data_IF_415881855371
#
_entry.id   IF_415881855371
#
_cell.length_a   1.000
_cell.length_b   1.000
_cell.length_c   1.000
_cell.angle_alpha   90.00
_cell.angle_beta   90.00
_cell.angle_gamma   90.00
#
_symmetry.space_group_name_H-M   'P 1'
#
loop_
_entity.id
_entity.type
_entity.pdbx_description
1 polymer ?
#
# COMPACT_ATOMS: atom_id res chain seq x y z
N UNK A 1 28.53 -9.14 -6.61
CA UNK A 1 28.13 -8.77 -6.73
C UNK A 1 27.53 -8.65 -6.65
N UNK A 2 27.40 -8.52 -6.91
CA UNK A 2 26.76 -8.16 -6.99
C UNK A 2 26.18 -8.34 -7.01
N UNK A 3 25.86 -8.13 -7.34
CA UNK A 3 25.03 -7.75 -7.20
C UNK A 3 24.53 -7.64 -7.03
N UNK A 4 24.15 -7.65 -7.21
CA UNK A 4 23.88 -7.28 -7.05
C UNK A 4 23.14 -6.47 -6.68
N UNK A 5 23.55 -6.64 -7.23
CA UNK A 5 22.88 -5.94 -7.22
C UNK A 5 22.51 -5.58 -7.76
N UNK A 6 22.38 -5.84 -7.86
CA UNK A 6 22.14 -5.44 -7.60
C UNK A 6 21.74 -4.91 -8.39
N UNK A 7 21.84 -5.07 -8.69
CA UNK A 7 21.32 -4.34 -9.05
C UNK A 7 20.74 -3.89 -7.56
N UNK A 8 20.95 -3.99 -7.56
CA UNK A 8 20.02 -4.05 -6.76
C UNK A 8 19.55 -2.54 -6.25
N UNK A 9 19.14 -2.34 -7.13
CA UNK A 9 18.17 -0.53 -6.95
C UNK A 9 16.72 -1.81 -6.65
N UNK A 10 16.52 -2.12 -5.43
CA UNK A 10 15.27 -2.44 -5.43
C UNK A 10 14.12 -1.79 -4.20
N UNK A 11 13.64 -1.10 -4.42
CA UNK A 11 12.45 -0.23 -3.64
C UNK A 11 12.27 -1.05 -2.34
N UNK A 12 12.20 0.05 -1.42
CA UNK A 12 11.80 -0.52 -0.05
C UNK A 12 10.44 -0.60 0.03
N UNK A 13 10.18 -1.50 0.67
CA UNK A 13 8.42 -2.38 0.06
C UNK A 13 7.77 -1.10 1.41
N UNK A 14 6.59 -1.59 1.46
CA UNK A 14 5.85 -0.93 2.57
C UNK A 14 5.25 -1.72 2.93
N UNK A 15 5.76 -1.73 4.38
CA UNK A 15 5.32 -2.70 5.14
C UNK A 15 4.53 -2.28 6.36
N UNK A 16 3.02 -2.80 6.17
CA UNK A 16 2.14 -2.77 7.66
C UNK A 16 2.36 -3.82 8.07
N UNK A 17 1.77 -3.77 9.73
CA UNK A 17 1.52 -4.76 10.33
C UNK A 17 -0.21 -4.42 10.87
N UNK A 18 -0.73 -5.38 11.32
CA UNK A 18 -2.32 -5.48 11.88
C UNK A 18 -2.51 -6.22 12.96
N UNK A 19 -3.33 -6.17 14.01
CA UNK A 19 -3.37 -6.88 15.40
C UNK A 19 -4.58 -7.35 14.96
N UNK A 20 -4.77 -8.35 14.60
CA UNK A 20 -6.08 -9.46 15.03
C UNK A 20 -7.04 -8.84 16.27
N UNK A 21 -7.01 -8.85 16.62
CA UNK A 21 -8.04 -8.42 18.39
C UNK A 21 -8.50 -7.35 18.02
N UNK A 22 -7.34 -6.19 18.03
CA UNK A 22 -8.01 -4.52 17.82
C UNK A 22 -8.50 -4.21 16.42
N UNK A 23 -7.76 -4.88 15.74
CA UNK A 23 -8.05 -3.88 14.11
C UNK A 23 -6.79 -2.97 14.09
N UNK A 24 -5.67 -2.89 15.23
CA UNK A 24 -4.83 -1.93 15.01
C UNK A 24 -3.99 -2.16 13.67
N UNK A 25 -3.93 -1.01 12.49
CA UNK A 25 -3.00 -0.81 11.44
C UNK A 25 -1.78 -0.06 12.27
N UNK A 26 -0.65 -0.66 11.47
CA UNK A 26 0.47 0.49 11.55
C UNK A 26 1.39 0.42 10.44
N UNK A 27 2.40 1.43 9.96
CA UNK A 27 3.14 1.25 8.94
C UNK A 27 4.48 1.40 9.72
N UNK A 28 5.18 0.59 9.19
CA UNK A 28 6.54 0.28 10.03
C UNK A 28 7.59 0.86 8.95
N UNK A 29 8.14 1.38 9.54
CA UNK A 29 9.15 2.22 8.87
C UNK A 29 10.41 1.64 9.03
N UNK A 30 10.53 0.89 10.28
CA UNK A 30 12.05 0.33 10.27
C UNK A 30 11.36 -1.08 11.15
N UNK A 31 11.29 -2.60 10.55
CA UNK A 31 11.35 -3.70 11.14
C UNK A 31 12.31 -3.90 12.39
N UNK A 32 11.59 -4.57 12.84
CA UNK A 32 12.80 -5.66 13.52
C UNK A 32 13.95 -6.31 13.29
N UNK A 33 14.63 -6.47 13.31
CA UNK A 33 15.80 -7.52 13.08
C UNK A 33 16.59 -8.83 13.90
N UNK A 34 15.80 -8.38 14.88
CA UNK A 34 15.91 -9.93 15.01
C UNK A 34 14.85 -11.11 15.10
N UNK A 35 15.15 -12.11 15.04
CA UNK A 35 15.09 -13.82 14.73
C UNK A 35 13.67 -13.97 15.67
N UNK A 36 13.89 -13.99 17.09
CA UNK A 36 12.50 -14.12 17.83
C UNK A 36 11.77 -12.77 18.77
N UNK A 37 11.75 -12.04 17.71
CA UNK A 37 11.19 -10.72 18.25
C UNK A 37 10.01 -10.24 17.29
N UNK A 38 8.94 -9.91 18.00
CA UNK A 38 8.05 -9.04 16.90
C UNK A 38 6.76 -7.66 17.24
N UNK A 39 6.61 -7.12 16.60
CA UNK A 39 5.73 -5.91 17.11
C UNK A 39 4.46 -6.52 17.82
N UNK A 40 4.07 -6.31 19.16
CA UNK A 40 3.21 -7.03 19.86
C UNK A 40 1.44 -5.87 19.69
N UNK A 41 1.02 -6.80 19.51
CA UNK A 41 -0.86 -5.55 20.22
C UNK A 41 -1.85 -6.29 20.68
N UNK A 42 -2.39 -5.89 21.91
CA UNK A 42 -3.14 -6.68 22.57
C UNK A 42 -2.34 -8.10 22.92
N UNK A 43 -1.45 -8.24 23.39
CA UNK A 43 -0.72 -9.73 23.79
C UNK A 43 -0.12 -10.67 22.73
N UNK A 44 -0.47 -10.28 21.34
CA UNK A 44 0.01 -11.13 20.22
C UNK A 44 1.03 -10.60 19.42
N UNK A 45 1.60 -11.19 18.41
CA UNK A 45 2.47 -10.63 17.29
C UNK A 45 1.74 -9.84 16.36
N UNK A 46 1.36 -9.11 16.00
CA UNK A 46 1.03 -7.98 14.94
C UNK A 46 1.45 -9.05 13.52
N UNK A 47 0.38 -8.62 12.43
CA UNK A 47 0.62 -9.86 11.54
C UNK A 47 1.27 -9.39 10.34
N UNK A 48 2.12 -9.25 9.20
CA UNK A 48 2.19 -8.77 8.36
C UNK A 48 0.87 -8.88 7.43
N UNK A 49 0.40 -7.72 6.59
CA UNK A 49 -0.33 -7.38 5.50
C UNK A 49 0.17 -7.92 4.17
N UNK A 50 0.00 -8.26 3.16
CA UNK A 50 0.37 -8.76 2.50
C UNK A 50 -0.50 -7.87 1.37
N UNK A 51 0.27 -7.64 0.18
CA UNK A 51 -0.34 -6.71 -0.73
C UNK A 51 -1.20 -7.78 -2.12
N UNK A 52 -2.06 -7.24 -2.70
CA UNK A 52 -2.90 -8.23 -3.32
C UNK A 52 -2.96 -10.03 -3.11
N UNK A 53 -3.51 -10.37 -1.61
CA UNK A 53 -3.32 -11.74 -1.01
C UNK A 53 -4.53 -12.55 -0.49
N UNK A 54 -5.44 -11.19 -0.86
CA UNK A 54 -7.19 -11.19 -0.80
C UNK A 54 -7.84 -12.10 -1.59
N UNK A 55 -8.55 -12.79 -1.59
CA UNK A 55 -9.38 -13.39 -2.77
C UNK A 55 -10.65 -12.44 -2.97
N UNK A 56 -10.54 -11.21 -3.49
CA UNK A 56 -11.42 -10.64 -3.73
C UNK A 56 -11.29 -10.01 -5.63
N UNK A 57 -11.96 -9.11 -5.86
CA UNK A 57 -12.37 -8.84 -7.21
C UNK A 57 -11.23 -7.73 -7.94
N UNK A 58 -10.07 -7.98 -8.41
CA UNK A 58 -8.59 -7.10 -8.74
C UNK A 58 -9.03 -6.09 -9.56
N UNK A 59 -10.25 -6.29 -10.51
CA UNK A 59 -10.71 -5.08 -11.26
C UNK A 59 -11.02 -3.84 -9.53
N UNK A 60 -11.75 -4.68 -8.95
CA UNK A 60 -12.32 -3.53 -8.33
C UNK A 60 -11.36 -3.18 -6.90
N UNK A 61 -10.42 -3.74 -7.15
CA UNK A 61 -9.20 -3.00 -5.86
C UNK A 61 -8.17 -2.85 -6.26
N UNK A 62 -7.46 -2.70 -7.37
CA UNK A 62 -5.94 -2.89 -7.60
C UNK A 62 -6.14 -1.30 -8.43
N UNK A 63 -5.45 -0.75 -7.79
CA UNK A 63 -5.26 0.72 -8.28
C UNK A 63 -4.59 0.97 -10.01
N UNK A 64 -5.17 1.47 -10.55
CA UNK A 64 -4.77 1.99 -12.30
C UNK A 64 -4.40 3.16 -12.44
N UNK A 65 -3.78 3.14 -13.02
CA UNK A 65 -3.06 4.67 -13.63
C UNK A 65 -2.90 4.70 -15.01
N UNK A 66 -3.03 6.45 -15.17
CA UNK A 66 -2.50 6.85 -16.41
C UNK A 66 -1.49 7.59 -16.67
N UNK A 67 -1.10 7.84 -17.35
CA UNK A 67 0.39 8.94 -17.34
C UNK A 67 -0.35 9.95 -18.39
N UNK A 68 -0.30 11.45 -17.88
CA UNK A 68 -0.06 12.55 -18.37
C UNK A 68 0.48 13.04 -18.72
N UNK A 69 1.05 13.41 -19.58
CA UNK A 69 2.44 14.10 -19.42
C UNK A 69 3.85 14.01 -18.67
N UNK A 70 3.87 14.81 -17.33
CA UNK A 70 5.07 14.43 -16.51
C UNK A 70 4.62 13.78 -15.33
N UNK A 71 2.92 13.45 -15.46
CA UNK A 71 2.50 12.75 -14.19
C UNK A 71 1.78 11.72 -14.25
N UNK A 72 0.90 11.17 -13.24
CA UNK A 72 0.24 9.84 -12.91
C UNK A 72 -0.80 10.30 -12.59
N UNK A 73 -2.37 9.78 -13.01
CA UNK A 73 -3.64 9.90 -12.38
C UNK A 73 -3.72 8.61 -12.14
N UNK A 74 -3.83 8.62 -10.79
CA UNK A 74 -4.32 7.47 -10.01
C UNK A 74 -5.53 7.06 -9.43
N UNK A 75 -6.38 5.92 -10.18
CA UNK A 75 -8.02 5.65 -9.29
C UNK A 75 -7.83 4.75 -9.32
N UNK A 76 -8.75 3.93 -8.21
CA UNK A 76 -9.13 2.95 -7.74
C UNK A 76 -10.84 2.71 -8.12
N UNK A 77 -11.25 1.76 -9.13
CA UNK A 77 -12.62 1.62 -9.36
C UNK A 77 -13.70 0.69 -8.19
N UNK A 78 -13.40 1.44 -6.88
CA UNK A 78 -13.79 0.68 -5.96
C UNK A 78 -15.50 1.61 -5.46
N UNK A 79 -16.14 1.39 -4.72
CA UNK A 79 -17.09 1.55 -3.88
C UNK A 79 -16.92 2.36 -2.79
N UNK A 80 -17.29 3.43 -2.66
CA UNK A 80 -16.91 4.24 -1.62
C UNK A 80 -18.25 4.35 -0.33
N UNK A 81 -18.35 3.35 -0.27
CA UNK A 81 -19.47 3.62 1.15
C UNK A 81 -19.30 3.34 2.23
N UNK A 82 -20.14 3.97 3.65
CA UNK A 82 -19.37 4.14 4.67
C UNK A 82 -19.12 2.80 5.50
N UNK A 83 -19.35 1.80 5.29
CA UNK A 83 -19.07 0.52 5.51
C UNK A 83 -17.76 -0.36 4.76
N UNK A 84 -17.86 0.28 3.72
CA UNK A 84 -16.92 -0.30 2.45
C UNK A 84 -16.65 0.47 1.48
N UNK A 85 -14.99 1.11 1.99
CA UNK A 85 -14.07 2.12 1.21
C UNK A 85 -12.84 1.67 1.45
N UNK A 86 -11.71 2.46 0.35
CA UNK A 86 -11.22 2.28 0.14
C UNK A 86 -10.50 3.46 1.04
N UNK A 87 -9.67 3.49 2.40
CA UNK A 87 -8.89 4.51 3.36
C UNK A 87 -7.93 5.36 3.13
N UNK A 88 -7.43 4.62 2.08
CA UNK A 88 -6.26 5.83 1.30
C UNK A 88 -5.19 5.12 0.00
N UNK A 89 -5.11 5.89 -0.40
CA UNK A 89 -3.94 5.56 -1.52
C UNK A 89 -2.50 6.50 -1.09
N UNK A 90 -1.39 5.39 -1.26
CA UNK A 90 -0.25 5.73 -0.68
C UNK A 90 0.74 5.66 -2.23
N UNK A 91 1.54 6.35 -2.92
CA UNK A 91 2.76 6.33 -3.53
C UNK A 91 4.05 6.40 -3.10
N UNK A 92 4.76 5.06 -3.40
CA UNK A 92 5.93 5.28 -2.78
C UNK A 92 7.28 4.72 -3.62
N UNK A 93 7.66 5.92 -3.43
CA UNK A 93 8.97 6.00 -4.49
C UNK A 93 10.49 5.85 -3.59
N UNK A 94 11.69 5.81 -3.98
CA UNK A 94 12.72 5.90 -3.28
C UNK A 94 12.81 6.61 -2.23
N UNK A 95 12.68 8.05 -2.70
CA UNK A 95 12.81 9.24 -1.35
C UNK A 95 11.52 9.55 -0.93
N UNK A 96 10.30 9.38 -1.08
CA UNK A 96 9.59 10.02 -0.51
C UNK A 96 7.91 8.71 -0.50
N UNK A 97 7.16 9.06 -0.31
CA UNK A 97 5.74 8.95 0.17
C UNK A 97 4.78 9.56 -0.02
N UNK A 98 3.62 9.82 -0.81
CA UNK A 98 2.75 10.57 -1.09
C UNK A 98 1.31 9.69 -0.68
N UNK A 99 0.80 10.16 -0.16
CA UNK A 99 -0.40 9.62 0.66
C UNK A 99 -1.76 10.77 0.45
N UNK A 100 -2.54 10.43 0.19
CA UNK A 100 -4.20 10.93 0.20
C UNK A 100 -5.06 9.78 1.52
N UNK A 101 -5.60 10.27 2.49
CA UNK A 101 -6.84 9.85 2.85
C UNK A 101 -8.13 9.91 2.68
N UNK A 102 -8.83 8.91 2.65
CA UNK A 102 -9.92 9.18 1.92
C UNK A 102 -11.00 8.87 3.11
N UNK A 103 -12.01 9.00 2.83
CA UNK A 103 -13.50 9.41 3.61
C UNK A 103 -14.75 8.31 2.61
N UNK A 104 -15.88 7.66 3.30
CA UNK A 104 -16.90 7.23 2.25
C UNK A 104 -17.14 8.50 1.39
N UNK A 105 -17.51 8.56 0.37
CA UNK A 105 -17.92 9.10 -0.68
C UNK A 105 -17.03 10.14 -1.34
N UNK A 106 -15.57 9.80 -1.18
CA UNK A 106 -14.55 10.55 -1.55
C UNK A 106 -14.29 9.76 -2.86
N UNK A 107 -13.83 10.47 -3.88
CA UNK A 107 -13.54 9.78 -4.84
C UNK A 107 -11.96 9.42 -5.07
N UNK A 108 -12.06 7.73 -5.11
CA UNK A 108 -10.42 7.33 -4.66
C UNK A 108 -9.22 7.45 -5.90
N UNK A 109 -8.83 8.68 -6.17
CA UNK A 109 -7.86 9.26 -6.96
C UNK A 109 -7.18 10.18 -6.26
N UNK A 110 -6.04 10.23 -7.05
CA UNK A 110 -5.03 11.10 -6.69
C UNK A 110 -3.94 11.39 -8.04
N UNK A 111 -3.07 12.48 -8.46
CA UNK A 111 -2.59 12.71 -8.96
C UNK A 111 -0.88 13.23 -8.53
N UNK A 112 0.12 12.14 -9.13
CA UNK A 112 1.36 12.31 -8.55
C UNK A 112 2.19 12.58 -9.94
N UNK A 113 3.54 13.17 -9.70
CA UNK A 113 4.41 12.93 -10.69
C UNK A 113 5.13 11.49 -11.22
N UNK A 114 4.78 11.40 -12.20
CA UNK A 114 5.46 9.75 -12.73
C UNK A 114 7.22 9.46 -12.33
N UNK A 115 7.29 8.18 -12.16
CA UNK A 115 8.63 7.52 -11.89
C UNK A 115 8.24 6.67 -12.09
N UNK A 116 8.92 5.98 -12.75
CA UNK A 116 9.30 4.77 -13.21
C UNK A 116 9.81 3.72 -11.75
N UNK A 117 9.08 2.75 -11.50
CA UNK A 117 9.25 1.84 -10.53
C UNK A 117 8.68 2.18 -9.46
N UNK A 118 7.81 3.05 -9.39
CA UNK A 118 6.93 3.36 -8.24
C UNK A 118 5.59 2.34 -7.91
N UNK A 119 5.88 2.39 -6.30
CA UNK A 119 4.75 1.59 -6.23
C UNK A 119 3.34 1.79 -5.93
N UNK A 120 2.37 1.95 -6.11
CA UNK A 120 0.74 2.69 -5.97
C UNK A 120 0.24 1.51 -4.60
N UNK A 121 -0.25 2.14 -3.65
CA UNK A 121 -0.92 0.90 -3.11
C UNK A 121 -1.72 1.57 -2.42
N UNK A 122 -3.16 0.96 -2.36
CA UNK A 122 -4.68 1.33 -1.83
C UNK A 122 -5.13 0.16 -0.62
N UNK A 123 -5.64 1.22 0.20
CA UNK A 123 -6.48 0.04 1.32
C UNK A 123 -7.49 -0.37 1.09
N UNK A 124 -8.08 -1.42 1.15
CA UNK A 124 -9.61 -1.46 1.46
C UNK A 124 -10.34 -2.04 3.07
N UNK A 125 -10.94 -1.43 3.41
CA UNK A 125 -11.25 -1.51 5.08
C UNK A 125 -11.30 -3.16 5.06
N UNK A 126 -11.68 -3.87 4.02
CA UNK A 126 -12.83 -5.20 4.03
C UNK A 126 -11.88 -6.32 3.42
N UNK A 127 -11.02 -5.44 2.34
CA UNK A 127 -10.27 -6.56 1.49
C UNK A 127 -8.87 -6.12 1.01
N UNK A 128 -8.85 -5.26 2.24
CA UNK A 128 -7.10 -5.12 2.75
C UNK A 128 -5.85 -4.29 1.45
N UNK A 129 -5.30 -4.62 1.47
CA UNK A 129 -3.64 -4.15 0.57
C UNK A 129 -4.04 -4.59 -0.91
N UNK A 130 -3.75 -3.68 -1.34
CA UNK A 130 -3.85 -3.95 -2.93
C UNK A 130 -2.40 -3.01 -3.84
N UNK A 131 -1.84 -3.64 -4.55
CA UNK A 131 -0.26 -3.03 -4.96
C UNK A 131 -0.27 -2.96 -6.92
N UNK A 132 -0.17 -2.05 -7.16
CA UNK A 132 -0.01 -1.98 -9.03
C UNK A 132 1.59 -0.70 -8.62
N UNK A 133 2.96 -1.25 -9.76
CA UNK A 133 4.00 -0.42 -9.63
C UNK A 133 4.13 -0.14 -10.99
N UNK A 134 4.24 0.90 -10.81
CA UNK A 134 4.57 1.84 -12.53
C UNK A 134 5.54 1.55 -13.17
N UNK A 135 5.19 1.35 -14.73
CA UNK A 135 6.45 0.89 -15.52
C UNK A 135 6.59 1.95 -16.00
#
# INVERSE_FOLDING_TARGET
>A
MGKSNRGGKKMKELVLKRCKKCNALIKVLEDCKCEDCGIVCCGEPMEEVKANSVDASFERHLPTYEKEEDNIHIKVDHVMEEDHYIEWILVKTEKENREVILKPGDTPEMTVPYEKGASIYAYCNKHGLWKTVVE
#
